data_IF_134314836789
#
_entry.id   IF_134314836789
#
_cell.length_a   1.000
_cell.length_b   1.000
_cell.length_c   1.000
_cell.angle_alpha   90.00
_cell.angle_beta   90.00
_cell.angle_gamma   90.00
#
_symmetry.space_group_name_H-M   'P 1'
#
loop_
_entity.id
_entity.type
_entity.pdbx_description
1 polymer ?
#
# COMPACT_ATOMS: atom_id res chain seq x y z
N UNK A 1 -8.56 -3.20 18.74
CA UNK A 1 -9.14 -2.37 18.65
C UNK A 1 -10.46 -2.44 18.69
N UNK A 2 -10.95 -1.13 19.01
CA UNK A 2 -12.89 -1.19 19.03
C UNK A 2 -13.52 0.13 18.56
N UNK A 3 -12.87 1.00 18.26
CA UNK A 3 -13.50 1.95 16.94
C UNK A 3 -13.72 1.95 15.62
N UNK A 4 -14.77 2.54 15.44
CA UNK A 4 -14.95 2.65 14.33
C UNK A 4 -14.69 3.40 13.99
N UNK A 5 -14.44 3.60 12.46
CA UNK A 5 -13.96 4.53 11.32
C UNK A 5 -15.18 5.25 10.79
N UNK A 6 -15.09 6.52 11.36
CA UNK A 6 -16.42 7.37 11.03
C UNK A 6 -16.15 8.66 10.73
N UNK A 7 -16.87 9.82 10.26
CA UNK A 7 -16.06 11.18 9.76
C UNK A 7 -15.85 11.25 10.70
N UNK A 8 -15.67 11.45 11.86
CA UNK A 8 -15.19 12.42 13.49
C UNK A 8 -13.83 11.12 14.03
N UNK A 9 -14.08 10.28 13.52
CA UNK A 9 -12.74 9.52 13.81
C UNK A 9 -12.32 8.52 12.36
N UNK A 10 -11.61 9.33 11.85
CA UNK A 10 -11.06 8.89 10.77
C UNK A 10 -9.60 7.84 10.38
N UNK A 11 -9.48 7.17 9.75
CA UNK A 11 -8.06 6.64 9.93
C UNK A 11 -7.37 7.22 9.00
N UNK A 12 -5.69 6.88 8.68
CA UNK A 12 -4.61 6.51 8.09
C UNK A 12 -4.54 5.70 6.69
N UNK A 13 -4.43 5.12 6.02
CA UNK A 13 -3.64 4.46 5.14
C UNK A 13 -2.49 4.78 3.94
N UNK A 14 -1.18 4.41 4.71
CA UNK A 14 -0.44 4.05 4.45
C UNK A 14 0.37 3.66 3.97
N UNK A 15 0.80 3.57 2.58
CA UNK A 15 1.21 2.58 1.46
C UNK A 15 2.81 3.06 1.35
N UNK A 16 3.61 2.20 1.66
CA UNK A 16 4.88 1.93 0.81
C UNK A 16 5.22 1.22 -0.31
N UNK A 17 5.98 1.64 -1.35
CA UNK A 17 5.79 1.04 -2.38
C UNK A 17 6.95 0.56 -2.90
N UNK A 18 7.59 -0.24 -3.26
CA UNK A 18 9.27 -0.59 -4.04
C UNK A 18 9.28 -0.51 -5.16
N UNK A 19 9.49 0.43 -5.43
CA UNK A 19 10.01 0.59 -7.43
C UNK A 19 11.27 0.59 -7.94
N UNK A 20 12.08 -0.47 -6.89
CA UNK A 20 13.13 -0.76 -7.20
C UNK A 20 13.34 -1.56 -8.72
N UNK A 21 14.49 -1.59 -9.16
CA UNK A 21 15.04 -2.63 -10.56
C UNK A 21 14.21 -3.82 -10.47
N UNK A 22 14.52 -5.08 -9.57
CA UNK A 22 13.92 -6.26 -9.41
C UNK A 22 12.07 -6.14 -9.39
N UNK A 23 11.64 -4.78 -9.39
CA UNK A 23 10.10 -4.99 -9.54
C UNK A 23 9.49 -4.80 -10.94
N UNK A 24 10.92 -5.05 -11.94
CA UNK A 24 10.52 -5.00 -13.64
C UNK A 24 10.51 -6.24 -14.00
N UNK A 25 10.83 -7.48 -12.95
CA UNK A 25 10.50 -8.87 -13.11
C UNK A 25 9.18 -8.97 -13.33
N UNK A 26 8.89 -9.94 -14.58
CA UNK A 26 7.62 -10.74 -15.05
C UNK A 26 6.77 -11.73 -14.55
N UNK A 27 5.85 -11.28 -14.12
CA UNK A 27 4.73 -12.33 -13.05
C UNK A 27 3.24 -12.55 -13.51
N UNK A 28 2.97 -13.78 -13.01
CA UNK A 28 1.84 -14.22 -13.95
C UNK A 28 0.74 -13.03 -13.07
N UNK A 29 -0.29 -12.18 -12.67
CA UNK A 29 -1.34 -11.45 -12.29
C UNK A 29 -2.06 -11.42 -13.12
N UNK A 30 -3.67 -11.98 -12.30
CA UNK A 30 -4.69 -12.04 -12.87
C UNK A 30 -4.74 -13.15 -14.17
N UNK A 31 -4.09 -13.83 -14.57
CA UNK A 31 -4.04 -14.61 -15.91
C UNK A 31 -3.11 -14.08 -16.90
N UNK A 32 -2.68 -12.71 -16.99
CA UNK A 32 -1.74 -12.00 -17.73
C UNK A 32 -0.74 -12.29 -17.40
N UNK A 33 0.21 -12.18 -18.09
CA UNK A 33 1.96 -11.79 -17.66
C UNK A 33 2.20 -10.01 -17.86
N UNK A 34 2.34 -9.54 -17.00
CA UNK A 34 3.03 -8.23 -16.48
C UNK A 34 4.16 -8.46 -15.27
N UNK A 35 4.72 -6.67 -15.36
CA UNK A 35 5.75 -6.73 -14.14
C UNK A 35 4.94 -6.57 -12.92
N UNK A 36 6.16 -7.15 -11.94
CA UNK A 36 5.94 -6.82 -10.27
C UNK A 36 4.89 -5.14 -10.21
N UNK A 37 5.70 -4.45 -10.60
CA UNK A 37 5.35 -3.03 -11.00
C UNK A 37 4.06 -2.77 -11.13
N UNK A 38 3.53 -3.15 -12.34
CA UNK A 38 2.71 -2.96 -13.24
C UNK A 38 1.21 -3.27 -12.05
N UNK A 39 1.67 -4.74 -11.73
CA UNK A 39 0.62 -5.86 -10.76
C UNK A 39 0.70 -4.84 -9.73
N UNK A 40 1.90 -4.33 -8.24
CA UNK A 40 1.14 -3.30 -7.58
C UNK A 40 0.33 -1.80 -7.70
N UNK A 41 0.66 -1.50 -8.62
CA UNK A 41 0.07 -0.01 -9.27
C UNK A 41 -1.16 -0.57 -9.51
N UNK A 42 -1.46 -1.45 -10.14
CA UNK A 42 -2.82 -1.88 -10.65
C UNK A 42 -3.85 -2.08 -9.19
N UNK A 43 -3.08 -3.21 -8.16
CA UNK A 43 -3.56 -3.51 -7.38
C UNK A 43 -3.91 -1.72 -6.13
N UNK A 44 -2.94 -1.42 -6.12
CA UNK A 44 -2.61 0.19 -5.19
C UNK A 44 -4.35 1.23 -5.93
N UNK A 45 -4.42 0.97 -7.32
CA UNK A 45 -5.04 1.95 -7.86
C UNK A 45 -6.42 1.47 -7.64
N UNK A 46 -6.66 0.25 -7.05
CA UNK A 46 -8.00 -0.56 -7.14
C UNK A 46 -8.51 -0.49 -5.94
N UNK A 47 -7.52 -0.64 -4.74
CA UNK A 47 -7.52 -0.16 -3.15
C UNK A 47 -8.24 1.07 -3.27
N UNK A 48 -7.17 2.86 -4.00
CA UNK A 48 -7.79 3.77 -3.78
C UNK A 48 -8.91 3.81 -4.07
N UNK A 49 -9.44 3.19 -4.92
CA UNK A 49 -10.83 3.49 -5.53
C UNK A 49 -11.83 3.13 -4.60
N UNK A 50 -11.52 1.72 -4.20
CA UNK A 50 -12.55 1.18 -3.17
C UNK A 50 -12.43 1.79 -2.05
N UNK A 51 -11.25 2.62 -1.83
CA UNK A 51 -11.73 3.14 -0.75
C UNK A 51 -12.39 4.91 -0.85
N UNK A 52 -12.37 5.50 -1.88
CA UNK A 52 -13.20 6.66 -3.14
C UNK A 52 -15.04 5.83 -2.55
N UNK A 53 -15.12 4.78 -3.37
CA UNK A 53 -16.63 4.36 -3.01
C UNK A 53 -16.86 4.19 -2.16
N UNK A 54 -16.09 3.43 -1.43
CA UNK A 54 -16.50 3.29 0.06
C UNK A 54 -17.36 4.93 0.91
N UNK A 55 -16.66 5.82 0.87
CA UNK A 55 -16.45 6.88 1.31
C UNK A 55 -17.20 8.13 0.79
N UNK A 56 -17.98 7.31 -0.72
CA UNK A 56 -18.81 8.01 -1.09
C UNK A 56 -20.33 7.80 -0.83
N UNK A 57 -21.00 8.76 -0.99
CA UNK A 57 -22.51 9.01 0.05
C UNK A 57 -23.42 10.11 -1.77
N UNK A 58 -24.74 9.97 -1.33
CA UNK A 58 -25.50 10.98 -1.93
C UNK A 58 -25.01 12.98 -2.06
N UNK A 59 -24.36 13.18 -1.19
CA UNK A 59 -23.74 14.67 -0.74
C UNK A 59 -22.26 14.68 -0.94
N UNK A 60 -21.60 13.41 -1.55
CA UNK A 60 -20.28 13.53 -2.69
C UNK A 60 -19.13 12.57 -1.76
N UNK A 61 -18.06 12.80 -1.49
CA UNK A 61 -17.34 11.64 -1.02
C UNK A 61 -16.84 12.26 0.84
N UNK A 62 -16.97 11.61 1.62
CA UNK A 62 -16.92 12.05 2.90
C UNK A 62 -15.78 11.34 3.29
N UNK A 63 -14.45 12.44 4.26
CA UNK A 63 -13.56 11.96 4.53
C UNK A 63 -13.35 11.08 6.05
N UNK A 64 -13.51 9.59 5.68
CA UNK A 64 -13.39 8.43 6.27
C UNK A 64 -11.66 8.43 6.58
N UNK A 65 -10.90 8.56 5.57
CA UNK A 65 -9.35 7.89 5.68
C UNK A 65 -8.61 9.26 4.83
N UNK A 66 -7.64 9.37 5.27
CA UNK A 66 -6.34 10.18 5.28
C UNK A 66 -5.32 9.32 4.64
N UNK A 67 -5.12 9.62 2.92
CA UNK A 67 -4.10 8.70 2.28
C UNK A 67 -2.81 8.71 2.00
N UNK A 68 -1.71 8.37 2.10
CA UNK A 68 -0.58 8.41 2.20
C UNK A 68 -0.06 7.41 0.79
N UNK A 69 0.70 7.50 -0.53
CA UNK A 69 1.58 6.17 -0.80
C UNK A 69 3.05 6.95 -1.33
N UNK A 70 3.54 6.20 -0.58
CA UNK A 70 4.88 7.15 -0.51
C UNK A 70 5.77 5.72 -1.40
N UNK A 71 6.39 6.22 -2.80
CA UNK A 71 7.34 5.26 -3.89
C UNK A 71 9.00 5.29 -3.10
N UNK A 72 9.40 4.60 -3.29
CA UNK A 72 11.08 4.08 -2.97
C UNK A 72 11.57 3.77 -4.26
N UNK A 73 12.83 4.24 -4.52
CA UNK A 73 13.67 4.02 -5.91
C UNK A 73 14.65 4.42 -6.19
N UNK A 74 15.70 4.23 -6.94
CA UNK A 74 17.13 4.87 -7.42
C UNK A 74 17.95 4.60 -6.38
N UNK A 75 18.58 5.50 -6.71
CA UNK A 75 19.57 6.11 -5.59
C UNK A 75 19.08 6.91 -4.58
N UNK A 76 18.17 6.98 -3.27
CA UNK A 76 17.58 7.55 -2.55
C UNK A 76 16.06 8.23 -2.87
N UNK A 77 15.80 7.72 -4.26
CA UNK A 77 14.37 8.38 -4.55
C UNK A 77 13.29 8.32 -3.26
N UNK A 78 12.84 8.53 -2.36
CA UNK A 78 11.99 8.62 -1.88
C UNK A 78 10.85 9.55 -1.91
N UNK A 79 9.62 8.97 -2.39
CA UNK A 79 8.47 10.49 -2.90
C UNK A 79 6.89 10.09 -2.58
N UNK A 80 6.20 11.02 -2.34
CA UNK A 80 4.95 11.05 -2.96
C UNK A 80 4.77 10.58 -3.99
N UNK A 81 3.88 9.03 -4.01
CA UNK A 81 3.16 8.87 -5.78
C UNK A 81 1.75 9.50 -6.04
N UNK A 82 1.47 10.00 -5.19
CA UNK A 82 -0.14 10.81 -5.06
C UNK A 82 -0.10 11.88 -6.56
N UNK A 83 -0.97 12.01 -7.06
CA UNK A 83 -0.83 13.10 -7.97
C UNK A 83 -0.91 14.65 -7.07
N UNK A 84 0.11 15.63 -7.42
CA UNK A 84 0.13 16.65 -6.48
C UNK A 84 1.79 16.62 -6.08
N UNK A 85 1.91 15.50 -5.27
CA UNK A 85 3.21 15.14 -4.47
C UNK A 85 2.74 15.58 -3.24
N UNK A 86 1.63 15.84 -2.59
CA UNK A 86 1.56 15.73 -1.10
C UNK A 86 1.43 14.06 -0.71
N UNK A 87 1.97 14.68 0.73
CA UNK A 87 2.25 13.47 1.66
C UNK A 87 1.28 12.66 2.33
N UNK A 88 0.03 13.55 2.16
CA UNK A 88 -0.86 12.70 2.89
C UNK A 88 -1.99 14.01 2.55
N UNK A 89 -2.87 13.13 1.56
CA UNK A 89 -4.42 13.36 1.29
C UNK A 89 -5.79 12.94 1.89
N UNK A 90 -6.38 13.54 2.19
CA UNK A 90 -7.98 12.75 2.70
C UNK A 90 -8.59 12.44 1.20
N UNK A 91 -9.58 11.39 1.84
CA UNK A 91 -10.04 10.92 0.85
C UNK A 91 -11.00 11.77 -0.60
N UNK A 92 -11.00 12.86 -0.21
CA UNK A 92 -12.29 13.40 -0.95
C UNK A 92 -11.29 14.27 -1.75
N UNK A 93 -10.13 14.83 -1.68
CA UNK A 93 -9.57 15.35 -1.96
C UNK A 93 -8.86 14.24 -3.36
N UNK A 94 -8.43 13.16 -3.28
CA UNK A 94 -8.29 12.20 -4.36
C UNK A 94 -9.37 12.14 -5.17
N UNK A 95 -10.52 11.75 -4.51
CA UNK A 95 -11.30 11.46 -5.46
C UNK A 95 -11.65 13.07 -6.30
N UNK A 96 -11.38 14.18 -6.10
CA UNK A 96 -11.62 15.43 -6.80
C UNK A 96 -10.26 15.55 -8.37
N UNK A 97 -9.35 14.79 -8.06
CA UNK A 97 -8.54 15.11 -8.93
C UNK A 97 -8.50 14.20 -10.40
N UNK A 98 -8.90 15.16 -11.29
CA UNK A 98 -9.04 14.74 -12.93
C UNK A 98 -7.76 13.34 -12.85
N UNK A 99 -8.14 12.50 -13.39
CA UNK A 99 -8.04 10.80 -13.58
C UNK A 99 -7.20 10.49 -14.40
N UNK A 100 -6.20 10.26 -14.94
CA UNK A 100 -5.95 9.29 -16.35
C UNK A 100 -7.24 8.16 -15.97
N UNK A 101 -8.16 8.39 -17.20
CA UNK A 101 -8.63 6.73 -16.87
C UNK A 101 -8.38 5.13 -17.95
N UNK A 102 -7.86 4.52 -17.58
CA UNK A 102 -7.35 3.51 -18.37
C UNK A 102 -8.67 2.43 -18.46
N UNK A 103 -8.65 1.62 -19.50
CA UNK A 103 -9.67 0.64 -19.70
C UNK A 103 -9.31 -0.55 -19.53
N UNK A 104 -9.97 -1.43 -18.01
CA UNK A 104 -9.40 -2.64 -17.92
C UNK A 104 -10.81 -3.90 -18.43
N UNK A 105 -9.93 -4.92 -18.91
CA UNK A 105 -10.97 -5.99 -19.17
C UNK A 105 -11.39 -6.94 -18.05
N UNK A 106 -12.09 -7.26 -17.62
CA UNK A 106 -13.01 -8.01 -16.67
C UNK A 106 -13.43 -9.05 -16.83
N UNK A 107 -13.43 -10.17 -16.39
CA UNK A 107 -14.00 -11.42 -16.66
C UNK A 107 -15.49 -11.52 -16.16
N UNK A 108 -16.38 -11.34 -16.25
CA UNK A 108 -17.74 -11.37 -15.81
C UNK A 108 -18.52 -12.42 -15.70
N UNK A 109 -18.89 -13.18 -14.84
CA UNK A 109 -19.58 -14.60 -14.64
C UNK A 109 -21.15 -14.28 -14.95
N UNK A 110 -21.95 -14.57 -16.01
CA UNK A 110 -23.09 -14.27 -16.42
C UNK A 110 -24.14 -15.59 -15.88
N UNK A 111 -25.11 -15.49 -15.37
CA UNK A 111 -26.34 -16.19 -14.87
C UNK A 111 -26.33 -17.62 -15.28
N UNK A 112 -25.93 -18.01 -16.42
CA UNK A 112 -26.36 -18.67 -17.19
C UNK A 112 -24.62 -19.82 -17.18
N UNK A 113 -24.04 -19.11 -16.25
CA UNK A 113 -22.44 -19.91 -15.92
C UNK A 113 -21.03 -19.57 -17.05
N UNK A 114 -21.26 -18.97 -18.49
CA UNK A 114 -20.81 -18.20 -19.36
C UNK A 114 -19.87 -17.13 -19.03
N UNK A 115 -18.61 -17.19 -19.16
CA UNK A 115 -17.86 -15.70 -19.17
C UNK A 115 -17.69 -14.87 -20.35
N UNK A 116 -18.44 -13.23 -19.84
CA UNK A 116 -18.60 -12.38 -21.09
C UNK A 116 -17.38 -11.27 -20.18
N UNK A 117 -16.38 -10.67 -21.38
CA UNK A 117 -15.33 -9.73 -21.13
C UNK A 117 -16.09 -8.49 -20.80
N UNK A 118 -15.76 -7.23 -19.66
CA UNK A 118 -16.46 -6.53 -19.66
C UNK A 118 -15.40 -5.27 -19.92
N UNK A 119 -15.36 -4.10 -20.75
CA UNK A 119 -14.26 -3.24 -20.01
C UNK A 119 -14.98 -2.16 -19.32
N UNK A 120 -14.04 -1.80 -18.42
CA UNK A 120 -14.32 -0.88 -17.23
C UNK A 120 -13.37 0.26 -17.15
N UNK A 121 -13.92 1.55 -16.63
CA UNK A 121 -12.69 2.38 -16.57
C UNK A 121 -12.55 2.43 -15.14
N UNK A 122 -10.72 2.09 -15.34
CA UNK A 122 -9.87 1.25 -14.16
C UNK A 122 -9.23 2.96 -14.17
N UNK A 123 -9.39 3.45 -12.82
CA UNK A 123 -8.62 4.67 -12.29
C UNK A 123 -6.97 4.37 -12.28
N UNK A 124 -6.12 5.22 -12.69
CA UNK A 124 -4.73 5.03 -12.73
C UNK A 124 -4.14 6.40 -11.99
N UNK A 125 -4.09 6.57 -10.57
CA UNK A 125 -3.32 7.44 -9.52
C UNK A 125 -2.18 7.39 -9.69
N UNK A 126 -1.57 5.96 -9.12
CA UNK A 126 -0.33 5.50 -9.09
C UNK A 126 0.43 5.09 -10.46
N UNK A 127 1.11 5.28 -11.37
CA UNK A 127 1.97 4.34 -12.17
C UNK A 127 3.08 3.91 -11.48
N UNK A 128 2.91 2.45 -12.40
CA UNK A 128 4.17 1.90 -12.66
C UNK A 128 5.55 1.87 -11.99
N UNK A 129 6.38 1.99 -11.14
CA UNK A 129 7.60 2.45 -10.39
C UNK A 129 8.49 0.81 -10.59
N UNK A 130 10.06 0.77 -11.33
CA UNK A 130 10.76 0.32 -11.50
C UNK A 130 12.62 0.44 -12.20
N UNK A 131 13.05 1.35 -10.71
CA UNK A 131 14.03 1.37 -11.61
C UNK A 131 15.72 1.33 -10.02
N UNK A 132 16.44 1.25 -10.28
CA UNK A 132 17.44 1.47 -9.15
C UNK A 132 17.03 0.72 -7.74
N UNK A 133 18.18 1.04 -6.97
CA UNK A 133 18.41 0.44 -5.42
C UNK A 133 16.65 0.83 -4.68
N UNK A 134 17.03 -0.22 -3.42
CA UNK A 134 15.69 -0.52 -2.74
C UNK A 134 16.14 0.61 -1.15
N UNK A 135 15.82 2.06 -1.41
CA UNK A 135 16.00 2.65 -0.23
C UNK A 135 14.59 2.32 0.70
N UNK A 136 14.16 1.49 1.45
CA UNK A 136 13.46 0.82 2.03
C UNK A 136 13.56 1.63 3.68
N UNK A 137 14.24 1.58 3.91
CA UNK A 137 14.89 2.53 5.44
C UNK A 137 14.45 3.70 5.25
N UNK A 138 14.69 4.56 4.60
CA UNK A 138 14.25 6.11 4.17
C UNK A 138 12.90 5.98 4.16
N UNK A 139 12.33 5.31 3.09
CA UNK A 139 10.81 5.18 2.88
C UNK A 139 9.83 4.84 3.99
N UNK A 140 10.39 3.70 4.79
CA UNK A 140 10.08 3.66 6.39
C UNK A 140 9.87 5.05 7.41
N UNK A 141 11.32 5.58 7.53
CA UNK A 141 11.47 6.49 8.16
C UNK A 141 10.57 8.10 7.90
N UNK A 142 10.12 7.97 6.40
CA UNK A 142 9.32 8.96 6.09
C UNK A 142 7.98 8.57 5.99
N UNK A 143 7.47 7.37 6.36
CA UNK A 143 6.15 6.97 6.71
C UNK A 143 6.10 6.63 8.15
N UNK A 144 7.16 6.08 8.83
CA UNK A 144 7.23 7.22 10.35
C UNK A 144 6.29 8.17 10.41
N UNK A 145 7.35 9.32 9.83
CA UNK A 145 7.31 11.05 9.91
C UNK A 145 5.43 11.18 9.52
N UNK A 146 5.04 10.70 8.90
CA UNK A 146 3.96 10.50 8.45
C UNK A 146 2.53 10.16 9.12
N UNK A 147 3.14 9.37 9.77
CA UNK A 147 2.39 8.98 10.71
C UNK A 147 2.07 9.03 12.29
N UNK A 148 3.37 9.63 12.74
CA UNK A 148 3.81 10.41 14.07
C UNK A 148 2.89 11.84 13.77
N UNK A 149 2.93 12.87 12.53
CA UNK A 149 2.34 13.44 12.26
C UNK A 149 0.38 13.78 12.32
N UNK A 150 0.25 12.76 11.46
CA UNK A 150 -1.32 12.04 11.84
C UNK A 150 -1.45 11.61 13.32
N UNK A 151 -0.83 11.08 13.86
CA UNK A 151 -1.14 10.34 15.18
C UNK A 151 -0.78 11.54 16.31
N UNK A 152 -0.32 13.04 16.14
CA UNK A 152 -0.47 13.54 16.89
C UNK A 152 -1.23 14.80 17.16
N UNK A 153 -2.23 14.77 15.97
CA UNK A 153 -3.00 15.80 15.81
C UNK A 153 -4.26 15.31 16.93
N UNK A 154 -4.58 16.12 17.46
CA UNK A 154 -5.78 15.85 18.71
C UNK A 154 -7.11 15.72 17.99
N UNK A 155 -7.91 16.02 16.97
CA UNK A 155 -8.47 15.27 16.46
C UNK A 155 -8.54 13.92 16.50
N UNK A 156 -7.53 13.45 15.92
CA UNK A 156 -7.48 12.24 15.80
C UNK A 156 -6.79 11.11 16.84
N UNK A 157 -6.77 12.08 18.46
CA UNK A 157 -6.70 11.07 19.39
C UNK A 157 -7.34 9.71 20.31
N UNK A 158 -8.41 9.83 19.24
CA UNK A 158 -9.54 8.53 18.97
C UNK A 158 -10.24 8.03 18.80
N UNK A 159 -9.22 7.93 17.50
CA UNK A 159 -9.21 7.57 16.16
C UNK A 159 -8.82 6.19 15.99
N UNK A 160 -9.29 5.20 15.06
CA UNK A 160 -8.84 4.05 14.66
C UNK A 160 -7.44 4.40 14.45
N UNK A 161 -6.22 4.10 14.55
CA UNK A 161 -4.70 3.75 14.34
C UNK A 161 -4.12 3.96 12.80
N UNK A 162 -3.43 4.39 12.15
CA UNK A 162 -3.06 4.19 11.04
C UNK A 162 -3.05 2.94 10.62
N UNK A 163 -2.91 2.84 9.11
CA UNK A 163 -2.74 0.98 8.71
C UNK A 163 -1.46 1.21 8.00
N UNK A 164 -0.26 1.03 7.85
CA UNK A 164 1.32 1.00 6.76
C UNK A 164 1.13 -0.46 6.59
N UNK A 165 1.17 -0.56 4.98
CA UNK A 165 1.53 -1.28 4.15
C UNK A 165 2.86 -1.19 3.65
N UNK A 166 3.65 -2.17 3.67
CA UNK A 166 5.22 -2.06 2.96
C UNK A 166 4.98 -3.27 2.15
N UNK A 167 5.26 -2.91 0.70
CA UNK A 167 4.97 -3.68 -0.30
C UNK A 167 6.17 -3.87 -0.91
N UNK A 168 7.09 -4.97 -0.81
CA UNK A 168 8.59 -5.20 -1.68
C UNK A 168 8.74 -6.40 -2.43
N UNK A 169 9.24 -6.46 -3.17
CA UNK A 169 10.05 -7.89 -3.35
C UNK A 169 11.55 -8.08 -2.87
N UNK A 170 11.98 -7.24 -2.02
CA UNK A 170 13.33 -7.55 -1.53
C UNK A 170 14.05 -7.08 -0.47
N UNK A 171 15.20 -6.51 -0.03
CA UNK A 171 16.27 -6.22 0.79
C UNK A 171 16.13 -4.72 0.88
N UNK A 172 16.32 -4.17 2.08
CA UNK A 172 16.61 -2.58 2.21
C UNK A 172 18.28 -2.80 1.51
N UNK A 173 18.45 -1.69 0.38
CA UNK A 173 19.86 -1.43 0.38
C UNK A 173 20.54 -0.32 0.87
N UNK A 174 19.61 0.62 1.57
CA UNK A 174 20.01 1.83 2.42
C UNK A 174 20.56 1.59 4.12
N UNK A 175 20.08 0.15 4.68
CA UNK A 175 20.23 0.07 6.05
C UNK A 175 20.90 -1.24 6.18
N UNK A 176 21.08 -1.81 7.36
CA UNK A 176 21.08 -2.98 8.01
C UNK A 176 19.82 -3.60 8.37
N UNK A 177 20.07 -4.94 8.78
CA UNK A 177 18.54 -5.57 9.54
C UNK A 177 18.34 -4.82 10.56
N UNK A 178 19.40 -4.82 11.42
CA UNK A 178 18.90 -3.76 13.02
C UNK A 178 18.39 -2.36 13.15
N UNK A 179 18.77 -1.77 11.64
CA UNK A 179 18.45 -0.05 11.89
C UNK A 179 16.90 -0.59 11.27
N UNK A 180 16.53 -1.60 9.99
CA UNK A 180 15.27 -1.51 9.43
C UNK A 180 14.70 -2.42 10.70
N UNK A 181 14.51 -2.96 11.39
CA UNK A 181 13.89 -3.30 12.85
C UNK A 181 13.70 -2.09 13.68
N UNK A 182 14.64 -0.97 13.59
CA UNK A 182 14.23 -0.05 14.73
C UNK A 182 13.60 1.17 13.68
N UNK A 183 13.54 0.57 12.51
CA UNK A 183 12.54 1.74 11.77
C UNK A 183 11.21 1.38 12.40
N UNK A 184 11.00 -0.43 11.87
CA UNK A 184 9.47 -0.71 11.97
C UNK A 184 9.35 -0.35 13.28
N UNK A 185 9.43 -0.82 14.70
CA UNK A 185 9.44 -0.67 16.38
C UNK A 185 9.05 0.60 16.15
N UNK A 186 10.10 1.93 16.04
CA UNK A 186 8.94 3.29 16.32
C UNK A 186 7.77 3.49 15.42
N UNK A 187 7.41 3.20 13.99
CA UNK A 187 6.17 2.71 13.38
C UNK A 187 5.50 2.41 14.24
N UNK A 188 5.56 1.09 14.72
CA UNK A 188 4.72 0.06 15.48
C UNK A 188 4.40 1.01 16.91
N UNK A 189 5.47 1.74 17.78
CA UNK A 189 5.19 2.43 18.83
C UNK A 189 4.32 3.22 18.69
N UNK A 190 3.97 4.11 17.36
CA UNK A 190 2.94 5.11 17.24
C UNK A 190 1.71 4.39 17.50
N UNK A 191 0.42 5.57 17.76
CA UNK A 191 -0.77 5.01 17.80
C UNK A 191 -1.75 6.25 18.09
N UNK A 192 -3.36 5.61 18.85
CA UNK A 192 -4.01 6.58 19.22
C UNK A 192 -4.71 5.87 20.86
N UNK A 193 -5.48 6.21 21.48
CA UNK A 193 -6.36 5.66 22.35
C UNK A 193 -6.71 4.26 21.80
N UNK A 194 -7.57 4.01 20.87
CA UNK A 194 -7.88 2.76 20.74
C UNK A 194 -6.54 1.45 19.85
N UNK A 195 -5.05 1.92 19.90
CA UNK A 195 -4.47 1.32 20.08
C UNK A 195 -3.09 1.88 19.05
N UNK A 196 -2.46 0.82 18.79
CA UNK A 196 -0.95 1.41 17.92
C UNK A 196 -0.83 0.90 16.66
N UNK A 197 0.10 2.06 15.82
CA UNK A 197 -0.30 1.75 14.43
C UNK A 197 0.16 0.72 13.66
N UNK A 198 -0.90 -0.13 13.26
CA UNK A 198 -0.51 -1.18 12.49
C UNK A 198 0.49 -1.51 11.01
N UNK A 199 1.52 -2.08 10.89
CA UNK A 199 2.81 -2.30 10.30
C UNK A 199 2.17 -4.03 9.54
N UNK A 200 1.97 -3.78 8.31
CA UNK A 200 2.01 -4.71 7.47
C UNK A 200 2.47 -4.96 5.91
N UNK A 201 3.37 -6.39 6.21
CA UNK A 201 4.25 -5.78 5.27
C UNK A 201 3.76 -7.32 4.26
N UNK A 202 3.97 -6.51 3.03
CA UNK A 202 3.83 -7.65 2.11
C UNK A 202 4.71 -7.96 1.13
N UNK A 203 5.31 -8.79 0.88
CA UNK A 203 6.20 -9.64 0.09
C UNK A 203 5.67 -10.38 -1.74
N UNK A 204 6.25 -9.73 -2.04
CA UNK A 204 6.17 -9.82 -3.72
C UNK A 204 7.16 -11.48 -4.66
N UNK A 205 6.59 -12.76 -4.16
CA UNK A 205 7.50 -13.82 -4.36
C UNK A 205 7.47 -13.61 -6.36
N UNK A 206 8.80 -13.61 -6.81
CA UNK A 206 8.47 -14.39 -8.41
C UNK A 206 8.27 -16.05 -8.13
N UNK A 207 7.90 -16.72 -9.37
CA UNK A 207 7.38 -17.67 -9.56
C UNK A 207 5.91 -18.00 -9.25
N UNK A 208 5.99 -19.44 -10.39
CA UNK A 208 4.29 -20.05 -10.23
C UNK A 208 4.10 -21.15 -9.57
N UNK A 209 5.20 -21.23 -8.26
CA UNK A 209 4.76 -22.22 -7.53
C UNK A 209 5.17 -22.15 -6.09
N UNK A 210 4.40 -20.93 -5.48
CA UNK A 210 4.33 -20.69 -4.30
C UNK A 210 2.92 -20.20 -4.00
N UNK A 211 2.31 -21.21 -3.57
CA UNK A 211 0.85 -20.50 -2.58
C UNK A 211 0.98 -19.24 -1.58
N UNK A 212 0.41 -18.53 -1.90
CA UNK A 212 0.23 -17.09 -1.40
C UNK A 212 -0.30 -17.63 0.28
N UNK A 213 0.67 -17.02 1.12
CA UNK A 213 0.72 -17.52 2.53
C UNK A 213 0.06 -16.19 3.37
N UNK A 214 -0.61 -16.04 3.69
CA UNK A 214 -1.51 -14.96 4.69
C UNK A 214 -1.34 -15.20 6.16
N UNK A 215 -0.44 -13.62 6.92
CA UNK A 215 -0.12 -13.77 8.13
C UNK A 215 0.71 -15.11 8.71
N UNK A 216 1.74 -15.48 8.03
CA UNK A 216 2.45 -16.58 8.18
C UNK A 216 2.96 -16.22 9.68
N UNK A 217 2.75 -17.70 10.43
CA UNK A 217 3.59 -17.97 11.82
C UNK A 217 5.02 -18.24 11.26
N UNK A 218 5.48 -17.61 12.73
CA UNK A 218 7.09 -17.63 12.74
C UNK A 218 8.05 -18.99 12.08
N UNK A 219 6.97 -20.03 12.39
CA UNK A 219 7.91 -21.04 11.57
C UNK A 219 7.54 -21.38 10.09
N UNK A 220 6.52 -21.03 9.77
CA UNK A 220 6.25 -20.59 8.16
C UNK A 220 7.05 -19.49 7.78
N UNK A 221 7.22 -18.81 8.06
CA UNK A 221 7.99 -17.42 7.57
C UNK A 221 9.45 -17.97 7.11
N UNK A 222 9.94 -18.93 8.24
CA UNK A 222 11.42 -19.07 7.98
C UNK A 222 11.72 -19.92 6.76
N UNK A 223 10.73 -20.83 6.07
CA UNK A 223 10.95 -21.42 4.88
C UNK A 223 10.54 -21.09 3.22
N UNK A 224 9.61 -19.58 3.30
CA UNK A 224 9.49 -19.14 2.15
C UNK A 224 10.37 -18.00 1.33
N UNK A 225 11.77 -17.80 1.81
CA UNK A 225 13.07 -17.23 1.78
C UNK A 225 13.22 -16.16 2.27
N UNK A 226 14.87 -15.80 2.10
CA UNK A 226 15.63 -14.97 3.21
C UNK A 226 14.73 -13.88 3.13
N UNK A 227 14.00 -13.16 2.63
CA UNK A 227 13.52 -11.73 2.18
C UNK A 227 12.08 -11.87 3.03
N UNK A 228 11.21 -12.41 2.82
CA UNK A 228 10.23 -12.73 3.50
C UNK A 228 10.05 -13.17 4.94
N UNK A 229 11.78 -13.66 5.42
CA UNK A 229 11.48 -14.10 6.78
C UNK A 229 12.28 -12.52 7.34
N UNK A 230 13.24 -11.92 6.84
CA UNK A 230 13.53 -10.78 6.95
C UNK A 230 12.38 -9.81 7.65
N UNK A 231 11.02 -9.60 6.45
CA UNK A 231 9.68 -9.02 7.28
C UNK A 231 8.96 -9.27 7.63
N UNK A 232 8.93 -10.49 8.35
CA UNK A 232 8.22 -11.16 9.43
C UNK A 232 8.83 -10.59 10.86
N UNK A 233 9.00 -9.14 10.85
CA UNK A 233 9.37 -8.46 12.15
C UNK A 233 8.21 -7.47 12.96
#
# INVERSE_FOLDING_TARGET
YTQSITRNHRTAFILAIDGSGSMAESILFRGRCMTKAEAVATITNDLLFELVERARRSDGVRDYYDIAVVGYSGDDEVRSLLPGGEDLVPVSALAAQEMPVHTEVIEHRLPDGSIALREIPAPAWIKPLSAGQTPMCEALRRVRDIAAGWTSRTANAESFPPVVFNITDGEATDCDNEELRTVCDQIKALGTVDGNVLLINIHIAAGDTERPVFFPEAHEARYTNRYASLLYL
#
